data_IF_699108269502
#
_entry.id   IF_699108269502
#
_cell.length_a   1.000
_cell.length_b   1.000
_cell.length_c   1.000
_cell.angle_alpha   90.00
_cell.angle_beta   90.00
_cell.angle_gamma   90.00
#
_symmetry.space_group_name_H-M   'P 1'
#
loop_
_entity.id
_entity.type
_entity.pdbx_description
1 polymer ?
#
# COMPACT_ATOMS: atom_id res chain seq x y z
N UNK A 1 14.77 7.95 -4.25
CA UNK A 1 14.39 8.05 -2.74
C UNK A 1 13.86 6.50 -2.40
N UNK A 2 14.18 6.17 -0.98
CA UNK A 2 13.03 4.94 -0.47
C UNK A 2 11.95 5.04 -0.49
N UNK A 3 10.92 3.98 -0.77
CA UNK A 3 9.54 4.49 -0.84
C UNK A 3 8.97 5.45 -0.20
N UNK A 4 8.22 5.96 -0.98
CA UNK A 4 7.24 7.55 0.04
C UNK A 4 5.89 7.41 -0.26
N UNK A 5 5.38 5.75 -0.22
CA UNK A 5 3.92 5.74 -1.03
C UNK A 5 3.62 5.10 0.42
N UNK A 6 1.90 5.04 0.52
CA UNK A 6 1.05 5.04 1.70
C UNK A 6 1.39 3.55 2.56
N UNK A 7 2.59 3.99 3.28
CA UNK A 7 2.97 2.92 4.24
C UNK A 7 2.82 3.10 6.24
N UNK A 8 2.57 2.48 7.02
CA UNK A 8 2.33 2.35 8.15
C UNK A 8 3.94 2.63 8.79
N UNK A 9 5.06 2.06 7.78
CA UNK A 9 6.50 2.06 8.89
C UNK A 9 7.07 3.09 8.52
N UNK A 10 8.37 3.58 9.26
CA UNK A 10 8.85 4.39 8.87
C UNK A 10 9.93 4.63 7.81
N UNK A 11 10.44 2.84 7.35
CA UNK A 11 10.99 2.19 6.45
C UNK A 11 10.28 2.60 5.22
N UNK A 12 9.11 2.15 5.11
CA UNK A 12 8.28 2.25 3.71
C UNK A 12 8.12 1.47 2.64
N UNK A 13 8.74 -0.19 2.72
CA UNK A 13 9.09 -0.56 2.25
C UNK A 13 7.76 -1.89 2.46
N UNK A 14 6.65 -1.45 2.96
CA UNK A 14 5.71 -2.11 3.20
C UNK A 14 3.86 -1.44 3.12
N UNK A 15 4.15 -1.53 1.11
CA UNK A 15 3.33 -0.22 0.74
C UNK A 15 2.20 -0.57 0.79
N UNK A 16 1.28 0.44 1.56
CA UNK A 16 -0.16 0.39 1.48
C UNK A 16 -1.03 0.69 0.91
N UNK A 17 -0.87 1.93 -0.23
CA UNK A 17 -1.71 2.17 -1.44
C UNK A 17 -0.27 2.82 -2.12
N UNK A 18 -0.20 2.32 -3.43
CA UNK A 18 0.46 2.35 -4.61
C UNK A 18 0.04 4.29 -5.22
N UNK A 19 -0.74 4.25 -5.15
CA UNK A 19 -1.69 5.42 -5.87
C UNK A 19 -1.12 6.70 -5.06
N UNK A 20 -1.17 6.51 -4.06
CA UNK A 20 -1.40 8.35 -3.40
C UNK A 20 0.57 8.21 -2.80
N UNK A 21 1.09 8.91 -2.33
CA UNK A 21 2.52 9.58 -1.52
C UNK A 21 1.46 9.90 -0.02
N UNK A 22 2.43 9.00 0.58
CA UNK A 22 2.26 9.16 2.07
C UNK A 22 1.88 10.76 2.52
N UNK A 23 0.64 10.66 3.29
CA UNK A 23 0.47 12.20 4.08
C UNK A 23 1.55 12.50 4.92
N UNK A 24 1.74 11.42 5.87
CA UNK A 24 3.16 11.73 6.89
C UNK A 24 4.18 11.95 5.95
N UNK A 25 4.81 12.18 4.72
CA UNK A 25 5.66 12.83 4.33
C UNK A 25 5.19 14.24 3.08
N UNK A 26 4.22 13.51 2.51
CA UNK A 26 3.47 14.95 2.18
C UNK A 26 2.65 15.68 2.53
N UNK A 27 1.19 15.80 2.38
CA UNK A 27 0.55 16.96 3.09
C UNK A 27 -0.76 16.79 3.79
N UNK A 28 -0.70 16.42 5.25
CA UNK A 28 -2.38 16.17 6.22
C UNK A 28 -2.78 17.65 6.00
N UNK A 29 -4.13 17.52 5.60
CA UNK A 29 -5.28 18.60 5.55
C UNK A 29 -6.36 18.64 6.19
N UNK A 30 -6.54 17.11 6.77
CA UNK A 30 -7.69 16.29 7.67
C UNK A 30 -7.07 15.58 8.69
N UNK A 31 -7.38 15.85 9.90
CA UNK A 31 -6.53 14.84 11.00
C UNK A 31 -7.46 14.99 12.41
N UNK A 32 -8.48 13.87 12.08
CA UNK A 32 -9.38 13.94 12.57
C UNK A 32 -9.48 12.40 12.77
N UNK A 33 -10.30 12.46 14.36
CA UNK A 33 -10.02 10.82 15.07
C UNK A 33 -9.16 10.97 16.46
N UNK A 34 -8.92 9.87 16.48
CA UNK A 34 -8.30 8.95 17.45
C UNK A 34 -7.06 8.75 17.90
N UNK A 35 -6.09 9.02 18.76
CA UNK A 35 -4.88 7.51 18.62
C UNK A 35 -5.08 6.60 19.52
N UNK A 36 -4.81 5.51 18.82
CA UNK A 36 -4.43 4.17 19.41
C UNK A 36 -4.16 4.51 21.31
N UNK A 37 -4.55 4.01 22.23
CA UNK A 37 -4.40 3.95 23.28
C UNK A 37 -3.13 3.46 23.45
N UNK A 38 -2.08 3.73 24.46
CA UNK A 38 -0.29 3.08 24.91
C UNK A 38 -1.09 1.27 24.76
N UNK A 39 -1.85 0.66 25.67
CA UNK A 39 -2.21 -0.29 25.90
C UNK A 39 -2.87 -1.08 24.19
N UNK A 40 -3.24 -0.64 23.13
CA UNK A 40 -3.71 -0.77 22.21
C UNK A 40 -2.67 -1.05 21.34
N UNK A 41 -1.52 -0.30 21.13
CA UNK A 41 -0.23 0.11 20.13
C UNK A 41 0.76 -1.04 20.43
N UNK A 42 0.49 -2.17 21.06
CA UNK A 42 0.97 -3.51 20.97
C UNK A 42 0.63 -4.33 19.99
N UNK A 43 -0.84 -4.08 19.76
CA UNK A 43 -1.24 -5.11 19.16
C UNK A 43 -1.46 -4.63 17.44
N UNK A 44 -0.33 -4.92 16.26
CA UNK A 44 -0.21 -4.24 15.19
C UNK A 44 -1.00 -5.81 14.21
N UNK A 45 -1.32 -6.94 14.90
CA UNK A 45 -1.81 -7.75 13.92
C UNK A 45 -3.63 -7.81 13.72
N UNK A 46 -3.88 -7.90 12.55
CA UNK A 46 -5.37 -7.75 12.79
C UNK A 46 -6.07 -9.19 13.43
N UNK A 47 -6.95 -8.68 13.96
CA UNK A 47 -7.69 -9.73 14.87
C UNK A 47 -9.06 -9.09 14.64
N UNK A 48 -10.03 -9.90 14.48
CA UNK A 48 -11.18 -9.68 14.27
C UNK A 48 -11.92 -8.97 15.19
N UNK A 49 -11.63 -9.27 16.41
CA UNK A 49 -12.00 -8.68 17.85
C UNK A 49 -11.77 -7.36 18.33
N UNK A 50 -10.47 -7.48 17.51
CA UNK A 50 -9.37 -5.70 18.29
C UNK A 50 -9.10 -5.39 16.75
N UNK A 51 -9.40 -5.34 15.74
CA UNK A 51 -9.06 -4.68 14.61
C UNK A 51 -8.11 -2.81 14.96
N UNK A 52 -7.51 -3.11 13.58
CA UNK A 52 -6.75 -1.54 13.99
C UNK A 52 -8.01 -0.48 13.20
N UNK A 53 -8.80 -1.09 13.44
CA UNK A 53 -10.24 0.07 13.25
C UNK A 53 -10.19 1.40 14.43
N UNK A 54 -9.86 1.17 15.34
CA UNK A 54 -9.62 2.37 16.08
C UNK A 54 -8.23 3.45 16.15
N UNK A 55 -7.20 2.93 15.62
CA UNK A 55 -7.18 3.99 14.73
C UNK A 55 -7.18 5.06 13.98
N UNK A 56 -8.41 5.27 14.23
CA UNK A 56 -9.18 6.65 13.52
C UNK A 56 -8.81 7.54 12.74
N UNK A 57 -7.76 8.17 14.00
CA UNK A 57 -6.88 9.47 13.25
C UNK A 57 -5.76 8.96 11.89
N UNK A 58 -5.20 7.56 12.31
CA UNK A 58 -4.17 7.30 11.52
C UNK A 58 -4.68 6.73 9.68
N UNK A 59 -6.60 6.06 10.18
CA UNK A 59 -7.27 6.29 9.00
C UNK A 59 -7.32 6.67 7.87
N UNK A 60 -7.71 7.84 9.20
CA UNK A 60 -8.46 9.25 8.14
C UNK A 60 -7.12 10.15 7.40
N UNK A 61 -6.11 9.81 8.13
CA UNK A 61 -4.52 10.63 7.54
C UNK A 61 -4.43 9.52 6.31
N UNK A 62 -4.82 8.26 6.15
CA UNK A 62 -4.21 7.72 4.81
C UNK A 62 -5.05 7.36 4.38
N UNK A 63 -6.85 7.12 4.00
CA UNK A 63 -7.92 7.09 3.78
C UNK A 63 -8.83 7.99 2.98
N UNK A 64 -8.51 9.35 3.43
CA UNK A 64 -9.41 10.25 2.92
C UNK A 64 -8.38 10.97 2.21
N UNK A 65 -9.31 11.05 0.77
CA UNK A 65 -9.06 11.29 -0.20
C UNK A 65 -8.20 12.92 -0.45
N UNK A 66 -8.59 14.02 -0.17
CA UNK A 66 -8.35 15.23 0.40
C UNK A 66 -7.15 15.31 0.89
N UNK A 67 -6.24 14.72 1.47
CA UNK A 67 -5.05 14.09 2.35
C UNK A 67 -3.94 13.50 1.23
N UNK A 68 -4.75 12.42 0.84
CA UNK A 68 -4.24 11.88 -0.65
C UNK A 68 -3.56 12.59 -1.39
N UNK A 69 -4.90 13.20 -1.99
CA UNK A 69 -4.77 14.00 -3.56
C UNK A 69 -3.95 15.17 -2.77
N UNK A 70 -3.89 15.87 -1.98
CA UNK A 70 -3.01 16.92 -1.17
C UNK A 70 -1.56 16.47 -1.07
N UNK A 71 -1.25 15.23 -0.58
CA UNK A 71 0.08 14.84 -0.87
C UNK A 71 0.57 14.30 -2.95
N UNK A 72 -0.58 14.02 -3.42
CA UNK A 72 0.17 13.43 -4.72
C UNK A 72 0.29 14.98 -4.86
N UNK A 73 -0.28 16.19 -5.00
CA UNK A 73 -0.16 17.50 -5.73
C UNK A 73 1.11 17.74 -5.21
N UNK A 74 1.53 17.73 -3.76
CA UNK A 74 2.48 17.95 -3.01
C UNK A 74 4.01 17.59 -3.71
N UNK A 75 3.71 16.30 -3.79
CA UNK A 75 4.83 15.51 -4.64
C UNK A 75 5.09 16.02 -5.89
N UNK A 76 3.79 16.37 -7.15
CA UNK A 76 4.12 16.82 -8.37
C UNK A 76 4.74 18.28 -8.18
N UNK A 77 4.73 19.08 -7.15
CA UNK A 77 5.31 20.21 -7.18
C UNK A 77 6.67 19.78 -6.59
N UNK A 78 7.19 19.26 -5.64
CA UNK A 78 8.31 18.91 -5.50
C UNK A 78 9.33 18.36 -6.58
N UNK A 79 8.54 17.78 -7.24
CA UNK A 79 9.32 16.94 -9.00
C UNK A 79 9.67 18.30 -9.42
N UNK A 80 9.10 19.10 -9.77
CA UNK A 80 8.62 20.22 -10.62
C UNK A 80 9.55 20.48 -10.17
N UNK A 81 10.17 21.17 -9.14
CA UNK A 81 11.08 22.14 -8.48
C UNK A 81 12.36 21.15 -8.55
N UNK A 82 12.64 20.10 -8.13
CA UNK A 82 13.70 19.48 -8.00
C UNK A 82 14.36 19.76 -9.79
N UNK A 83 13.63 19.07 -10.67
CA UNK A 83 13.58 19.29 -12.11
C UNK A 83 14.40 21.19 -12.86
N UNK A 84 13.99 22.18 -12.07
CA UNK A 84 14.42 23.35 -12.31
C UNK A 84 15.46 23.78 -11.71
N UNK A 85 15.91 22.67 -10.94
CA UNK A 85 17.49 22.68 -10.32
C UNK A 85 18.08 21.52 -10.98
N UNK A 86 17.71 20.92 -11.96
CA UNK A 86 18.65 20.17 -13.00
C UNK A 86 19.11 18.39 -12.35
N UNK A 87 17.75 18.25 -11.25
CA UNK A 87 18.10 16.98 -10.19
C UNK A 87 16.90 16.11 -10.87
N UNK A 88 17.46 15.25 -11.07
CA UNK A 88 16.48 13.55 -11.48
C UNK A 88 16.13 13.28 -9.98
N UNK A 89 14.57 12.60 -10.39
CA UNK A 89 13.82 11.89 -9.23
C UNK A 89 13.41 10.45 -9.56
N UNK A 90 14.05 9.56 -8.94
CA UNK A 90 14.09 8.25 -8.97
C UNK A 90 13.39 7.76 -7.80
N UNK A 91 12.06 7.07 -8.07
CA UNK A 91 11.18 6.37 -7.21
C UNK A 91 11.61 5.17 -6.99
N UNK A 92 11.94 4.50 -5.57
CA UNK A 92 11.74 3.00 -5.19
C UNK A 92 10.37 1.96 -5.21
N UNK A 93 10.99 1.13 -6.04
CA UNK A 93 9.26 0.50 -6.93
C UNK A 93 9.18 -1.10 -5.68
N UNK A 94 8.64 -0.84 -4.76
CA UNK A 94 8.42 -2.31 -4.23
C UNK A 94 6.94 -2.79 -4.83
N UNK A 95 7.57 -3.78 -5.86
CA UNK A 95 6.55 -4.50 -6.82
C UNK A 95 6.51 -6.08 -6.79
N UNK A 96 7.56 -6.18 -5.66
CA UNK A 96 7.63 -8.09 -5.16
C UNK A 96 6.05 -8.33 -4.48
N UNK A 97 6.37 -7.47 -3.67
CA UNK A 97 5.07 -7.49 -2.03
C UNK A 97 4.55 -6.67 -2.01
N UNK A 98 3.53 -6.83 -1.05
CA UNK A 98 3.12 -5.07 -0.37
C UNK A 98 3.09 -5.18 0.77
N UNK A 99 2.63 -4.53 1.76
CA UNK A 99 2.36 -4.49 3.35
C UNK A 99 1.10 -5.55 3.56
N UNK A 100 1.05 -5.73 4.78
CA UNK A 100 -0.57 -6.22 5.31
C UNK A 100 -1.34 -5.45 5.47
N UNK A 101 -1.22 -4.35 5.68
CA UNK A 101 -1.76 -2.87 5.58
C UNK A 101 -2.54 -2.20 4.21
N UNK A 102 -2.38 -3.36 3.03
CA UNK A 102 -2.45 -2.86 1.74
C UNK A 102 -3.85 -3.09 1.73
N UNK A 103 -4.85 -2.18 0.77
CA UNK A 103 -5.61 -1.76 0.49
C UNK A 103 -6.39 -3.43 -0.07
N UNK A 104 -5.77 -3.90 -1.06
CA UNK A 104 -5.91 -4.73 -1.90
C UNK A 104 -5.91 -5.83 -0.99
N UNK A 105 -5.30 -6.39 -0.01
CA UNK A 105 -5.56 -7.67 1.13
C UNK A 105 -6.15 -7.03 2.35
N UNK A 106 -5.96 -5.64 2.87
CA UNK A 106 -6.22 -5.30 4.19
C UNK A 106 -6.20 -6.17 5.44
N UNK A 107 -5.45 -7.01 5.66
CA UNK A 107 -5.16 -7.81 6.80
C UNK A 107 -5.42 -7.26 7.91
N UNK A 108 -5.46 -5.71 8.02
CA UNK A 108 -5.16 -4.88 9.12
C UNK A 108 -6.99 -4.12 9.37
N UNK A 109 -7.62 -4.47 8.27
CA UNK A 109 -9.13 -4.11 8.25
C UNK A 109 -9.55 -2.36 8.59
N UNK A 110 -8.09 -1.81 7.82
CA UNK A 110 -8.64 0.00 8.09
C UNK A 110 -9.20 0.48 6.92
N UNK A 111 -9.35 -0.67 6.09
CA UNK A 111 -10.09 -0.52 4.34
C UNK A 111 -11.23 -0.99 4.31
N UNK A 112 -11.74 -1.83 5.14
CA UNK A 112 -13.19 -2.54 5.32
C UNK A 112 -14.33 -2.14 5.63
N UNK A 113 -14.30 -0.87 6.36
CA UNK A 113 -15.39 0.20 6.32
C UNK A 113 -15.42 1.42 5.84
N UNK A 114 -14.34 1.89 5.14
CA UNK A 114 -13.75 2.63 4.67
C UNK A 114 -14.39 3.34 3.41
N UNK A 115 -15.01 4.62 3.22
CA UNK A 115 -15.92 5.08 2.10
C UNK A 115 -14.90 5.30 1.01
N UNK A 116 -15.38 4.60 -0.36
CA UNK A 116 -14.88 4.63 -1.34
C UNK A 116 -14.13 3.27 -1.56
N UNK A 117 -13.89 2.33 -0.31
CA UNK A 117 -12.84 1.82 -0.59
C UNK A 117 -13.60 0.34 -1.02
N UNK A 118 -13.16 -1.05 -1.92
CA UNK A 118 -13.43 -2.42 -1.56
C UNK A 118 -13.08 -2.76 -1.08
N UNK A 119 -13.53 -4.03 -0.25
CA UNK A 119 -12.97 -5.13 0.49
C UNK A 119 -11.74 -5.18 -0.15
N UNK A 120 -10.64 -6.21 1.11
CA UNK A 120 -9.41 -6.56 1.19
C UNK A 120 -9.83 -8.24 0.40
N UNK A 121 -8.94 -8.74 -0.05
CA UNK A 121 -8.49 -10.10 0.01
C UNK A 121 -8.80 -10.77 1.03
N UNK A 122 -8.42 -9.91 1.75
CA UNK A 122 -8.05 -11.05 3.03
C UNK A 122 -9.49 -10.77 4.24
N UNK A 123 -10.45 -9.96 3.47
CA UNK A 123 -11.58 -9.71 4.78
C UNK A 123 -12.71 -10.61 3.72
N UNK A 124 -12.75 -10.77 2.37
CA UNK A 124 -13.94 -11.51 1.57
C UNK A 124 -13.03 -12.29 0.01
N UNK A 125 -13.69 -13.61 0.45
CA UNK A 125 -13.75 -13.93 -0.70
C UNK A 125 -14.15 -13.31 -2.26
N UNK A 126 -15.16 -12.58 -2.40
CA UNK A 126 -15.42 -12.07 -3.44
C UNK A 126 -14.71 -10.80 -3.84
N UNK A 127 -13.68 -10.12 -2.81
CA UNK A 127 -12.74 -9.47 -3.28
C UNK A 127 -12.34 -8.83 -4.68
N UNK A 128 -12.19 -7.87 -5.27
CA UNK A 128 -12.28 -7.47 -6.56
C UNK A 128 -10.43 -8.08 -6.50
N UNK A 129 -9.87 -8.26 -5.76
CA UNK A 129 -8.10 -8.41 -5.67
C UNK A 129 -8.14 -9.39 -4.97
N UNK A 130 -9.14 -10.54 -4.97
CA UNK A 130 -8.80 -12.25 -4.69
C UNK A 130 -7.78 -12.60 -4.85
N UNK A 131 -7.60 -12.61 -6.64
CA UNK A 131 -6.48 -12.94 -7.32
C UNK A 131 -5.20 -12.56 -7.47
N UNK A 132 -4.49 -11.24 -6.88
CA UNK A 132 -3.91 -10.64 -6.69
C UNK A 132 -2.61 -11.41 -5.19
N UNK A 133 -3.21 -12.37 -4.67
CA UNK A 133 -2.47 -13.05 -3.41
C UNK A 133 -2.74 -14.21 -3.69
N UNK A 134 -1.72 -15.57 -3.41
CA UNK A 134 -1.97 -16.98 -3.46
C UNK A 134 -2.59 -17.14 -2.19
N UNK A 135 -3.83 -18.01 -1.79
CA UNK A 135 -4.24 -18.86 -1.29
C UNK A 135 -4.00 -19.59 -0.94
N UNK A 136 -3.52 -20.64 -0.08
CA UNK A 136 -3.29 -21.94 0.48
C UNK A 136 -4.50 -22.63 1.07
N UNK A 137 -5.48 -21.85 1.77
CA UNK A 137 -7.25 -22.53 2.00
C UNK A 137 -7.98 -21.62 1.61
N UNK A 138 -9.18 -21.90 1.74
CA UNK A 138 -10.38 -21.18 0.67
C UNK A 138 -11.35 -20.75 2.59
N UNK A 139 -11.01 -20.56 3.57
CA UNK A 139 -11.32 -20.09 5.04
C UNK A 139 -11.84 -18.42 4.89
N UNK A 140 -12.54 -18.20 4.56
CA UNK A 140 -13.35 -16.84 4.96
C UNK A 140 -14.73 -16.39 6.05
N UNK A 141 -14.27 -15.12 6.52
CA UNK A 141 -14.01 -14.23 6.12
C UNK A 141 -12.57 -14.19 7.35
N UNK A 142 -11.43 -13.08 6.78
CA UNK A 142 -10.32 -13.12 7.50
C UNK A 142 -9.46 -14.16 7.22
N UNK A 143 -8.99 -14.38 5.47
CA UNK A 143 -8.59 -15.68 5.58
C UNK A 143 -6.82 -15.16 5.51
N UNK A 144 -6.35 -15.46 6.71
CA UNK A 144 -4.76 -15.79 6.93
C UNK A 144 -3.70 -16.73 6.32
N UNK A 145 -4.31 -17.79 5.31
CA UNK A 145 -3.24 -18.38 4.65
C UNK A 145 -3.05 -17.91 3.38
N UNK A 146 -2.37 -17.19 3.24
CA UNK A 146 -1.82 -16.12 2.40
C UNK A 146 -0.02 -16.52 1.96
N UNK A 147 0.68 -16.11 1.11
CA UNK A 147 2.05 -15.92 0.70
C UNK A 147 2.53 -15.02 0.97
N UNK A 148 3.65 -15.13 1.56
CA UNK A 148 4.44 -14.28 2.06
C UNK A 148 5.58 -14.20 1.85
N UNK A 149 6.70 -12.75 1.35
CA UNK A 149 7.34 -12.93 0.73
C UNK A 149 8.23 -13.14 1.41
N UNK A 150 9.35 -14.54 1.55
CA UNK A 150 10.14 -15.55 2.41
C UNK A 150 9.62 -15.94 4.05
N UNK A 151 8.44 -16.28 3.63
CA UNK A 151 7.54 -16.50 4.40
C UNK A 151 6.91 -15.36 5.79
N UNK A 152 6.91 -14.13 5.02
CA UNK A 152 6.55 -13.02 6.41
C UNK A 152 5.31 -12.49 6.02
N UNK A 153 4.45 -13.18 6.88
CA UNK A 153 2.91 -12.62 6.73
C UNK A 153 2.87 -11.32 6.87
N UNK A 154 3.71 -10.31 6.88
CA UNK A 154 3.67 -8.75 6.96
C UNK A 154 3.73 -7.81 5.79
N UNK A 155 4.38 -9.19 5.04
CA UNK A 155 5.17 -9.04 3.49
C UNK A 155 4.43 -9.62 2.56
N UNK A 156 2.89 -9.84 2.33
CA UNK A 156 2.38 -10.38 1.18
C UNK A 156 2.56 -10.67 -0.11
N UNK A 157 2.91 -11.48 -0.20
CA UNK A 157 3.39 -11.69 -1.98
C UNK A 157 2.74 -11.61 -2.60
N UNK A 158 3.21 -10.73 -4.12
CA UNK A 158 2.04 -10.25 -5.20
C UNK A 158 2.11 -11.57 -6.18
N UNK A 159 0.59 -11.79 -6.62
CA UNK A 159 0.50 -13.20 -7.24
C UNK A 159 0.62 -12.78 -8.99
N UNK A 160 1.47 -12.69 -9.69
CA UNK A 160 1.74 -11.87 -11.10
C UNK A 160 1.68 -13.50 -12.23
N UNK A 161 1.43 -14.53 -11.23
CA UNK A 161 2.22 -15.57 -12.06
C UNK A 161 0.52 -16.44 -12.39
N UNK A 162 -0.59 -15.69 -12.10
CA UNK A 162 -2.13 -15.83 -11.70
C UNK A 162 -3.17 -14.45 -12.42
N UNK A 163 -2.53 -13.55 -11.88
CA UNK A 163 -3.43 -12.06 -12.25
C UNK A 163 -3.01 -11.24 -12.77
N UNK A 164 -3.50 -11.59 -14.36
CA UNK A 164 -3.56 -10.53 -15.42
C UNK A 164 -3.90 -8.99 -14.89
N UNK A 165 -4.64 -9.18 -13.85
CA UNK A 165 -5.78 -7.74 -13.58
C UNK A 165 -4.79 -7.09 -12.66
N UNK A 166 -3.80 -7.78 -11.57
CA UNK A 166 -2.69 -7.34 -10.30
C UNK A 166 -1.38 -6.78 -11.75
N UNK A 167 -1.29 -7.52 -12.84
CA UNK A 167 0.39 -6.97 -13.70
C UNK A 167 -0.39 -6.04 -14.16
N UNK A 168 -1.55 -5.53 -14.77
CA UNK A 168 -2.26 -4.07 -15.82
C UNK A 168 -2.14 -3.05 -14.35
N UNK A 169 -2.29 -3.10 -13.39
CA UNK A 169 -3.19 -2.60 -12.12
C UNK A 169 -1.34 -1.97 -11.73
N UNK A 170 0.09 -2.70 -11.40
CA UNK A 170 1.02 -2.46 -11.68
C UNK A 170 1.83 -1.92 -12.46
N UNK A 171 1.60 -2.01 -14.00
CA UNK A 171 1.91 -1.31 -15.13
C UNK A 171 1.18 0.03 -15.35
N UNK A 172 -0.08 0.36 -14.34
CA UNK A 172 -0.76 1.46 -14.41
C UNK A 172 0.17 2.43 -13.59
N UNK A 173 0.35 1.83 -12.02
CA UNK A 173 1.23 2.75 -11.32
C UNK A 173 2.62 2.94 -11.92
N UNK A 174 2.98 2.00 -12.51
CA UNK A 174 4.78 2.04 -12.81
C UNK A 174 4.35 3.96 -14.05
N UNK A 175 3.13 3.57 -15.03
CA UNK A 175 3.54 5.05 -15.88
C UNK A 175 2.43 6.15 -15.57
N UNK A 176 1.95 5.60 -14.35
CA UNK A 176 0.85 7.02 -13.74
C UNK A 176 2.52 7.86 -13.03
N UNK A 177 3.57 7.29 -12.21
CA UNK A 177 4.70 8.32 -11.61
C UNK A 177 5.38 9.00 -12.54
N UNK A 178 5.65 8.28 -13.71
CA UNK A 178 6.79 8.64 -15.04
C UNK A 178 5.89 9.52 -15.69
N UNK A 179 4.64 9.57 -15.72
CA UNK A 179 3.87 10.36 -16.32
C UNK A 179 3.47 11.88 -15.96
N UNK A 180 2.86 13.12 -16.96
CA UNK A 180 2.44 13.99 -16.28
C UNK A 180 1.27 13.67 -15.27
N UNK A 181 1.14 14.78 -14.02
CA UNK A 181 1.50 15.70 -13.63
C UNK A 181 2.90 15.38 -12.83
N UNK A 182 3.69 13.82 -12.62
CA UNK A 182 4.86 13.85 -11.58
C UNK A 182 6.12 13.58 -12.65
N UNK A 183 5.84 13.61 -13.23
CA UNK A 183 7.21 13.24 -14.41
C UNK A 183 8.44 13.07 -13.39
N UNK A 184 8.42 11.92 -12.71
CA UNK A 184 9.70 11.15 -12.42
C UNK A 184 10.42 10.75 -13.20
N UNK A 185 11.69 10.61 -13.13
CA UNK A 185 12.54 10.38 -14.58
C UNK A 185 12.76 8.66 -13.80
N UNK A 186 12.34 7.84 -13.37
CA UNK A 186 12.64 6.40 -13.18
C UNK A 186 12.38 5.86 -11.95
N UNK A 187 12.56 4.35 -11.95
CA UNK A 187 12.49 3.39 -11.47
C UNK A 187 14.02 2.94 -10.48
N UNK A 188 13.83 2.26 -9.65
CA UNK A 188 14.77 1.74 -8.86
C UNK A 188 13.64 0.54 -8.50
N UNK A 189 14.12 -0.80 -8.69
CA UNK A 189 13.09 -1.59 -8.34
C UNK A 189 13.49 -2.54 -6.86
N UNK A 190 12.88 -2.54 -5.98
CA UNK A 190 13.35 -3.66 -5.30
C UNK A 190 13.16 -4.72 -5.29
N UNK A 191 13.90 -5.69 -4.64
CA UNK A 191 13.61 -6.99 -5.05
C UNK A 191 13.60 -7.56 -6.47
N UNK A 192 14.10 -7.37 -7.27
CA UNK A 192 13.87 -7.14 -8.84
C UNK A 192 14.00 -9.06 -9.19
N UNK A 193 15.13 -9.01 -8.55
CA UNK A 193 15.34 -10.81 -8.77
C UNK A 193 14.29 -11.26 -8.31
N UNK A 194 13.27 -11.12 -7.28
CA UNK A 194 12.66 -12.05 -6.55
C UNK A 194 10.88 -11.76 -7.33
N UNK A 195 10.97 -10.97 -8.33
CA UNK A 195 9.92 -10.45 -9.00
C UNK A 195 9.39 -11.73 -9.90
N UNK A 196 8.35 -12.26 -9.69
CA UNK A 196 7.44 -12.57 -10.94
C UNK A 196 8.05 -14.39 -10.84
N UNK A 197 8.99 -14.83 -10.09
CA UNK A 197 9.00 -15.76 -9.80
C UNK A 197 8.55 -16.67 -8.66
N UNK A 198 7.97 -17.58 -8.89
CA UNK A 198 7.75 -18.93 -8.01
C UNK A 198 8.96 -19.56 -7.21
N UNK A 199 9.49 -19.25 -6.09
CA UNK A 199 11.09 -19.80 -5.81
C UNK A 199 11.14 -21.28 -5.26
N UNK A 200 11.21 -22.33 -6.44
CA UNK A 200 11.54 -23.29 -6.98
C UNK A 200 13.28 -23.62 -6.66
#
# INVERSE_FOLDING_TARGET
>A
FNPIFVSPSNHKYDIQDYDYIDPHIGKIVKDEGELLKRSEQGNLMCDPEHPNKNASRYICRVTDKENLEASNQFFADFVEEAHKRGMKVILDGVFNHCGSFNKWLDRECIYEDAPGYEKGAFVSQDSPYRSYFKFWEEIWPYNTYYDGWWGHDTLPKLNYEESDELFQYVMHIARKWVSPPYNVDGWRLDVAADLGHSAE
#
